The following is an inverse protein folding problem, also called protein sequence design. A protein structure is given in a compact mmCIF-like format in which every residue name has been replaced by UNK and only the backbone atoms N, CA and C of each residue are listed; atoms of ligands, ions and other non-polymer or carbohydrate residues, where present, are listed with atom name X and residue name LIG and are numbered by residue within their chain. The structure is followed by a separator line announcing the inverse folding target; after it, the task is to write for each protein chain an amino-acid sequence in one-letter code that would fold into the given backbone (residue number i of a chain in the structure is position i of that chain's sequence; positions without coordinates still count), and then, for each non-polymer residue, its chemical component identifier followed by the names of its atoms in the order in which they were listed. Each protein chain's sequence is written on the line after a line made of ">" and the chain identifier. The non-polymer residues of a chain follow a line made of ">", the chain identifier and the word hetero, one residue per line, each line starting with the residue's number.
data_IF_953692027943
#
_entry.id   IF_953692027943
#
_cell.length_a   1.000
_cell.length_b   1.000
_cell.length_c   1.000
_cell.angle_alpha   90.00
_cell.angle_beta   90.00
_cell.angle_gamma   90.00
#
_symmetry.space_group_name_H-M   'P 1'
#
loop_
_entity.id
_entity.type
_entity.pdbx_description
1 polymer ?
#
# COMPACT_ATOMS: atom_id res chain seq x y z
N UNK A 1 -28.26 -5.59 -15.15
CA UNK A 1 -27.51 -6.33 -15.76
C UNK A 1 -25.70 -6.54 -14.61
N UNK A 2 -25.40 -7.51 -14.46
CA UNK A 2 -23.77 -7.56 -13.83
C UNK A 2 -22.72 -7.61 -15.17
N UNK A 3 -21.70 -6.41 -14.68
CA UNK A 3 -20.41 -6.93 -15.12
C UNK A 3 -19.54 -7.92 -15.22
N UNK A 4 -19.95 -9.32 -13.63
CA UNK A 4 -18.67 -10.18 -13.70
C UNK A 4 -19.75 -11.33 -12.79
N UNK A 5 -19.83 -12.16 -12.68
CA UNK A 5 -20.66 -13.13 -11.53
C UNK A 5 -19.32 -14.56 -11.98
N UNK A 6 -19.41 -14.97 -10.80
CA UNK A 6 -18.17 -15.92 -10.54
C UNK A 6 -19.25 -17.05 -9.78
N UNK A 7 -19.57 -18.11 -10.44
CA UNK A 7 -20.38 -19.27 -10.04
C UNK A 7 -19.66 -20.57 -9.53
N UNK A 8 -20.53 -20.99 -8.12
CA UNK A 8 -20.62 -21.65 -8.22
C UNK A 8 -19.35 -21.87 -6.65
N UNK A 9 -18.80 -21.12 -6.14
CA UNK A 9 -17.71 -21.10 -5.30
C UNK A 9 -17.98 -21.27 -3.92
N UNK A 10 -16.81 -22.03 -2.88
CA UNK A 10 -17.04 -22.07 -2.07
C UNK A 10 -16.68 -20.34 -1.38
N UNK A 11 -17.98 -20.00 -0.96
CA UNK A 11 -17.67 -18.73 -0.61
C UNK A 11 -17.21 -18.95 1.08
N UNK A 12 -15.84 -17.84 1.31
CA UNK A 12 -15.46 -17.93 3.03
C UNK A 12 -15.71 -16.60 3.03
N UNK A 13 -16.65 -15.36 3.23
CA UNK A 13 -16.92 -14.16 3.33
C UNK A 13 -15.87 -13.55 5.21
N UNK A 14 -14.66 -13.88 5.40
CA UNK A 14 -14.15 -13.02 6.14
C UNK A 14 -15.11 -12.97 7.89
N UNK A 15 -15.60 -13.52 7.98
CA UNK A 15 -16.59 -13.11 9.26
C UNK A 15 -16.32 -14.55 10.30
N UNK A 16 -15.87 -15.48 9.77
CA UNK A 16 -15.11 -16.71 10.68
C UNK A 16 -16.19 -17.64 10.52
N UNK A 17 -17.06 -17.30 10.09
CA UNK A 17 -18.50 -18.25 9.53
C UNK A 17 -17.82 -19.68 8.79
N UNK A 18 -18.64 -20.88 8.58
CA UNK A 18 -18.48 -21.57 7.97
C UNK A 18 -18.80 -21.32 6.56
N UNK A 19 -17.85 -21.97 5.41
CA UNK A 19 -18.01 -21.39 3.74
C UNK A 19 -18.95 -22.09 3.83
N UNK A 20 -19.97 -21.72 2.66
CA UNK A 20 -20.50 -21.79 2.06
C UNK A 20 -20.20 -21.84 0.49
N UNK A 21 -21.66 -22.72 -0.81
CA UNK A 21 -21.58 -22.68 -2.02
C UNK A 21 -22.47 -21.64 -2.34
N UNK A 22 -22.11 -20.59 -3.39
CA UNK A 22 -22.94 -19.67 -4.01
C UNK A 22 -22.15 -18.98 -5.02
N UNK A 23 -22.91 -18.46 -5.92
CA UNK A 23 -22.78 -17.13 -6.92
C UNK A 23 -22.32 -16.06 -6.48
N UNK A 24 -21.66 -15.12 -6.73
CA UNK A 24 -21.06 -13.97 -5.97
C UNK A 24 -21.34 -12.74 -7.56
N UNK A 25 -21.76 -11.97 -7.66
CA UNK A 25 -22.53 -11.15 -8.59
C UNK A 25 -21.69 -9.69 -8.48
N UNK A 26 -21.04 -9.21 -9.53
CA UNK A 26 -20.22 -7.86 -9.20
C UNK A 26 -21.03 -6.57 -10.62
N UNK A 27 -21.07 -5.50 -10.11
CA UNK A 27 -21.67 -4.44 -10.44
C UNK A 27 -21.11 -3.08 -10.21
N UNK A 28 -20.56 -2.56 -11.10
CA UNK A 28 -19.82 -1.28 -10.96
C UNK A 28 -18.41 -1.36 -9.64
N UNK A 29 -17.82 -2.28 -9.98
CA UNK A 29 -16.84 -2.54 -8.89
C UNK A 29 -17.12 -2.99 -7.54
N UNK A 30 -18.31 -3.02 -7.06
CA UNK A 30 -19.40 -3.62 -6.04
C UNK A 30 -19.73 -5.31 -6.09
N UNK A 31 -19.21 -6.00 -5.04
CA UNK A 31 -20.20 -7.07 -4.61
C UNK A 31 -21.69 -6.76 -4.70
N UNK A 32 -22.72 -6.88 -6.03
CA UNK A 32 -23.86 -6.89 -5.85
C UNK A 32 -24.78 -7.90 -5.36
N UNK A 33 -24.62 -8.94 -5.36
CA UNK A 33 -25.37 -10.10 -5.13
C UNK A 33 -23.88 -11.42 -4.77
N UNK A 34 -24.74 -12.03 -3.78
CA UNK A 34 -24.45 -13.44 -3.04
C UNK A 34 -25.36 -14.45 -2.89
N UNK A 35 -25.31 -15.96 -3.40
CA UNK A 35 -26.00 -16.62 -3.43
C UNK A 35 -26.24 -17.17 -4.72
N UNK A 36 -27.90 -17.56 -5.05
CA UNK A 36 -28.29 -17.85 -6.29
C UNK A 36 -28.24 -16.21 -7.33
N UNK A 37 -27.27 -16.22 -8.49
CA UNK A 37 -27.17 -15.06 -8.93
C UNK A 37 -28.24 -15.66 -10.54
N UNK A 38 -29.19 -14.91 -10.42
CA UNK A 38 -30.02 -15.05 -11.74
C UNK A 38 -29.97 -13.86 -12.93
N UNK A 39 -29.05 -12.87 -12.42
CA UNK A 39 -29.40 -11.53 -13.20
C UNK A 39 -28.32 -11.55 -14.36
N UNK A 40 -28.40 -11.50 -15.66
CA UNK A 40 -27.79 -11.32 -16.38
C UNK A 40 -26.59 -10.77 -16.21
N UNK A 41 -25.52 -11.06 -16.72
CA UNK A 41 -23.90 -10.66 -16.47
C UNK A 41 -23.44 -10.68 -17.52
N UNK A 42 -21.82 -9.61 -18.22
CA UNK A 42 -21.98 -9.71 -19.13
C UNK A 42 -20.48 -10.76 -19.56
N UNK A 43 -19.74 -11.11 -18.32
CA UNK A 43 -18.88 -12.04 -17.82
C UNK A 43 -19.51 -12.78 -17.12
N UNK A 44 -18.77 -14.16 -16.98
CA UNK A 44 -18.84 -14.91 -15.89
C UNK A 44 -17.51 -16.30 -15.73
N UNK A 45 -17.31 -16.30 -14.72
CA UNK A 45 -16.72 -17.72 -14.66
C UNK A 45 -16.66 -18.64 -13.63
N UNK A 46 -16.70 -20.18 -14.16
CA UNK A 46 -16.76 -21.47 -12.97
C UNK A 46 -16.03 -21.47 -12.23
N UNK A 47 -16.38 -21.42 -10.89
CA UNK A 47 -15.44 -21.13 -9.74
C UNK A 47 -15.55 -22.47 -8.85
N UNK A 48 -16.49 -23.63 -9.15
CA UNK A 48 -16.74 -25.13 -9.06
C UNK A 48 -15.08 -26.02 -8.48
N UNK A 49 -15.25 -26.33 -6.81
CA UNK A 49 -14.19 -26.21 -6.17
C UNK A 49 -13.24 -25.91 -5.81
N UNK A 50 -13.19 -24.67 -5.99
CA UNK A 50 -12.37 -23.15 -5.79
C UNK A 50 -13.19 -22.85 -4.37
N UNK A 51 -12.81 -21.90 -3.20
CA UNK A 51 -12.71 -21.11 -2.30
C UNK A 51 -12.42 -19.46 -3.41
N UNK A 52 -13.47 -18.84 -2.77
CA UNK A 52 -13.88 -17.33 -3.12
C UNK A 52 -13.97 -16.83 -1.90
N UNK A 53 -12.54 -15.92 -1.83
CA UNK A 53 -12.45 -15.32 -0.34
C UNK A 53 -12.88 -13.37 -0.53
N UNK A 54 -12.70 -12.39 0.55
CA UNK A 54 -12.32 -10.98 0.11
C UNK A 54 -10.89 -11.66 -0.44
N UNK A 55 -10.40 -10.25 -0.69
CA UNK A 55 -9.14 -10.16 -1.34
C UNK A 55 -8.22 -10.00 0.28
N UNK A 56 -7.02 -10.30 0.54
CA UNK A 56 -6.11 -10.55 1.40
C UNK A 56 -5.69 -8.75 1.67
N UNK A 57 -5.84 -8.33 3.05
CA UNK A 57 -5.38 -7.15 3.43
C UNK A 57 -3.96 -7.11 4.30
N UNK A 58 -2.80 -6.74 3.30
CA UNK A 58 -1.37 -7.33 4.32
C UNK A 58 -1.09 -6.09 5.03
N UNK A 59 -1.54 -5.99 6.53
CA UNK A 59 -0.99 -5.04 7.32
C UNK A 59 0.31 -4.17 7.65
N UNK A 60 1.49 -4.87 6.61
CA UNK A 60 2.97 -4.93 7.10
C UNK A 60 3.58 -4.83 5.74
N UNK A 61 3.61 -3.59 5.51
CA UNK A 61 4.41 -3.60 4.38
C UNK A 61 5.26 -2.43 4.30
N UNK A 62 6.64 -2.81 3.11
CA UNK A 62 7.18 -1.65 3.03
C UNK A 62 7.60 -1.27 1.58
N UNK A 63 6.54 -1.69 0.86
CA UNK A 63 6.23 -1.46 -0.80
C UNK A 63 6.33 0.22 -1.15
N UNK A 64 6.10 1.35 -0.08
CA UNK A 64 6.77 2.31 -0.54
C UNK A 64 7.32 3.22 -1.44
N UNK A 65 8.58 2.47 -1.16
CA UNK A 65 8.92 3.02 -2.84
C UNK A 65 8.57 1.78 -3.91
N UNK A 66 8.18 0.60 -3.73
CA UNK A 66 8.26 -0.33 -4.80
C UNK A 66 7.56 -0.26 -5.93
N UNK A 67 6.21 0.02 -5.16
CA UNK A 67 4.76 0.73 -5.84
C UNK A 67 5.33 1.39 -7.62
N UNK A 68 6.39 2.55 -7.58
CA UNK A 68 6.65 3.21 -8.09
C UNK A 68 7.48 2.66 -9.65
N UNK A 69 8.31 1.59 -9.65
CA UNK A 69 8.52 0.38 -10.22
C UNK A 69 7.78 -0.98 -10.65
N UNK A 70 6.83 -1.44 -9.70
CA UNK A 70 6.04 -1.83 -10.02
C UNK A 70 4.57 -2.38 -8.82
N UNK A 71 3.68 -1.29 -9.87
CA UNK A 71 2.32 -1.12 -9.61
C UNK A 71 1.11 -2.35 -9.41
N UNK A 72 2.08 -3.47 -9.34
CA UNK A 72 1.41 -4.40 -9.12
C UNK A 72 1.41 -5.12 -7.39
N UNK A 73 2.74 -4.60 -6.83
CA UNK A 73 3.23 -5.13 -5.26
C UNK A 73 3.59 -6.39 -5.76
N UNK A 74 4.28 -6.66 -6.61
CA UNK A 74 4.38 -7.87 -6.75
C UNK A 74 5.89 -9.00 -5.42
N UNK A 75 5.43 -10.20 -5.30
CA UNK A 75 4.27 -11.31 -5.41
C UNK A 75 3.30 -11.13 -4.60
N UNK A 76 3.04 -9.64 -3.83
CA UNK A 76 1.80 -9.79 -2.87
C UNK A 76 0.26 -9.98 -3.39
N UNK A 77 0.43 -9.54 -4.29
CA UNK A 77 -0.88 -9.73 -5.51
C UNK A 77 -0.81 -10.96 -5.76
N UNK A 78 0.08 -12.29 -6.10
CA UNK A 78 -0.14 -12.90 -6.45
C UNK A 78 -0.34 -14.20 -5.73
N UNK A 79 -0.47 -14.22 -4.45
CA UNK A 79 -0.80 -14.43 -3.20
C UNK A 79 -1.91 -13.92 -2.83
N UNK A 80 -2.61 -13.20 -3.56
CA UNK A 80 -4.09 -12.92 -3.11
C UNK A 80 -4.20 -11.29 -2.51
N UNK A 81 -3.13 -10.87 -2.11
CA UNK A 81 -3.11 -9.62 -1.44
C UNK A 81 -3.66 -8.25 -2.24
N UNK A 82 -4.37 -7.65 -2.45
CA UNK A 82 -5.45 -6.69 -2.68
C UNK A 82 -5.00 -5.21 -2.15
N UNK A 83 -4.90 -5.03 -0.84
CA UNK A 83 -4.50 -3.95 -0.19
C UNK A 83 -3.52 -4.48 0.47
N UNK A 84 -2.63 -3.22 1.09
CA UNK A 84 -1.49 -2.87 1.62
C UNK A 84 -1.39 -2.00 2.29
N UNK A 85 -1.08 -2.00 4.02
CA UNK A 85 -0.68 -0.69 4.31
C UNK A 85 0.94 -0.62 4.51
N UNK A 86 1.73 0.41 4.27
CA UNK A 86 3.05 0.74 4.10
C UNK A 86 3.35 1.96 5.30
N UNK A 87 4.56 2.29 5.01
CA UNK A 87 5.54 2.85 5.85
C UNK A 87 5.38 2.71 7.68
N UNK A 88 5.25 1.63 7.24
CA UNK A 88 6.05 0.73 8.94
C UNK A 88 7.00 1.21 9.48
N UNK A 89 7.13 0.31 10.77
CA UNK A 89 8.42 0.57 11.47
C UNK A 89 9.47 2.23 11.46
N UNK A 90 8.36 3.05 11.35
CA UNK A 90 8.78 4.43 10.92
C UNK A 90 9.79 5.26 9.63
N UNK A 91 9.69 3.91 8.97
CA UNK A 91 10.74 4.28 8.05
C UNK A 91 9.38 4.41 6.98
N UNK A 92 9.61 5.91 6.28
CA UNK A 92 8.57 6.26 5.23
C UNK A 92 9.77 6.87 4.04
N UNK A 93 9.23 7.24 2.77
CA UNK A 93 9.90 7.76 1.51
C UNK A 93 9.83 9.70 2.10
N UNK A 94 8.75 10.23 2.97
CA UNK A 94 8.02 10.91 2.43
C UNK A 94 7.96 11.64 3.93
N UNK A 95 7.92 13.01 4.33
CA UNK A 95 8.59 14.24 3.50
C UNK A 95 9.68 14.24 3.38
N UNK A 96 10.37 14.74 2.40
CA UNK A 96 11.83 15.17 1.75
C UNK A 96 11.61 17.01 2.17
N UNK A 97 12.64 17.47 3.25
CA UNK A 97 13.20 18.80 3.40
C UNK A 97 13.56 19.51 1.86
N UNK A 98 12.86 20.75 1.48
CA UNK A 98 13.46 21.13 0.14
C UNK A 98 14.34 22.09 0.40
N UNK A 99 15.05 22.55 1.64
CA UNK A 99 15.84 23.22 2.29
C UNK A 99 17.30 22.01 2.68
N UNK A 100 16.87 21.02 2.08
CA UNK A 100 18.34 19.79 2.68
C UNK A 100 17.93 19.02 1.31
N UNK A 101 18.07 18.99 0.08
CA UNK A 101 17.74 17.88 -0.72
C UNK A 101 18.70 16.67 -0.47
N UNK A 102 20.09 16.93 0.03
CA UNK A 102 20.96 15.59 0.32
C UNK A 102 20.52 14.86 1.48
N UNK A 103 18.91 15.42 2.51
CA UNK A 103 18.98 14.13 2.92
C UNK A 103 17.98 13.12 2.74
N UNK A 104 17.45 13.19 1.53
CA UNK A 104 16.80 12.09 0.13
C UNK A 104 17.45 11.40 0.62
N UNK A 105 19.42 10.98 0.25
CA UNK A 105 20.73 10.00 -0.03
C UNK A 105 19.84 9.15 1.66
N UNK A 106 20.20 9.92 2.90
CA UNK A 106 20.24 9.49 4.11
C UNK A 106 18.98 8.69 3.70
N UNK A 107 17.44 8.83 3.55
CA UNK A 107 15.97 8.06 3.49
C UNK A 107 16.29 6.52 2.62
N UNK A 108 17.15 7.08 1.31
CA UNK A 108 17.62 5.91 0.36
C UNK A 108 18.31 5.00 1.02
N UNK A 109 19.87 4.99 1.90
CA UNK A 109 20.14 4.56 2.37
C UNK A 109 19.65 3.66 3.41
N UNK A 110 18.83 4.14 4.29
CA UNK A 110 18.13 3.63 5.20
C UNK A 110 17.24 2.77 4.56
N UNK A 111 16.41 2.95 3.68
CA UNK A 111 15.78 2.03 3.20
C UNK A 111 16.43 0.54 2.82
N UNK A 112 17.35 0.90 2.11
CA UNK A 112 18.50 0.23 1.43
C UNK A 112 18.98 -1.04 2.82
N UNK A 113 19.70 -0.48 3.48
CA UNK A 113 19.76 -0.77 4.52
C UNK A 113 18.97 -2.08 5.44
N UNK A 114 17.99 -1.23 6.12
CA UNK A 114 16.92 -2.09 6.82
C UNK A 114 16.13 -2.90 6.27
N UNK A 115 15.47 -2.31 4.91
CA UNK A 115 14.39 -3.31 4.30
C UNK A 115 15.30 -4.29 2.73
N UNK A 116 16.45 -3.89 2.77
CA UNK A 116 17.80 -4.97 1.74
C UNK A 116 17.24 -4.49 0.49
N UNK A 117 16.70 -3.35 0.55
CA UNK A 117 16.48 -2.99 -1.06
C UNK A 117 17.58 -2.88 -1.62
N UNK A 118 17.89 -2.71 -3.08
CA UNK A 118 18.59 -2.62 -3.74
C UNK A 118 18.33 -1.10 -4.25
N UNK A 119 20.31 -0.59 -3.55
CA UNK A 119 20.43 1.12 -4.18
C UNK A 119 20.02 1.40 -5.08
N UNK A 120 20.50 0.57 -6.06
CA UNK A 120 19.95 1.04 -7.46
C UNK A 120 18.65 1.18 -7.98
N UNK A 121 17.78 -0.02 -7.29
CA UNK A 121 16.28 0.26 -7.74
C UNK A 121 15.78 1.91 -6.69
N UNK A 122 16.27 1.82 -5.71
CA UNK A 122 15.74 2.75 -5.26
C UNK A 122 16.23 4.09 -5.37
N UNK A 123 17.58 4.41 -6.33
CA UNK A 123 17.78 5.74 -6.84
C UNK A 123 17.01 5.70 -8.53
N UNK A 124 16.87 4.40 -9.37
CA UNK A 124 16.56 4.58 -10.82
C UNK A 124 14.85 4.37 -10.57
N UNK A 125 14.43 3.95 -9.71
CA UNK A 125 12.86 3.22 -9.54
C UNK A 125 11.89 4.36 -8.98
N UNK A 126 11.97 5.51 -8.38
CA UNK A 126 10.96 6.39 -7.31
C UNK A 126 11.92 7.75 -7.26
N UNK A 127 10.98 8.62 -7.64
CA UNK A 127 11.33 10.12 -7.94
C UNK A 127 11.75 11.32 -7.21
N UNK A 128 11.72 10.49 -5.63
CA UNK A 128 12.29 11.11 -4.69
C UNK A 128 12.26 12.73 -4.54
N UNK A 129 10.97 13.53 -4.96
CA UNK A 129 10.96 14.94 -5.18
C UNK A 129 9.30 15.36 -4.05
N UNK A 130 9.37 14.34 -3.39
CA UNK A 130 8.13 14.58 -2.62
C UNK A 130 8.39 16.08 -0.93
N UNK A 131 7.77 16.68 -0.85
CA UNK A 131 8.13 18.32 -0.12
C UNK A 131 7.09 18.21 1.30
N UNK A 132 5.71 17.32 1.00
CA UNK A 132 5.20 16.67 2.12
C UNK A 132 4.42 15.55 1.61
N UNK A 133 3.65 14.65 2.77
CA UNK A 133 3.44 13.84 2.73
C UNK A 133 2.06 13.57 1.44
N UNK A 134 1.06 14.20 1.62
CA UNK A 134 0.67 14.57 0.42
C UNK A 134 0.94 14.14 -1.35
N UNK A 135 1.94 14.76 -1.72
CA UNK A 135 2.74 14.76 -2.75
C UNK A 135 3.15 13.38 -2.79
N UNK A 136 3.53 12.81 -1.84
CA UNK A 136 4.01 11.51 -1.99
C UNK A 136 2.84 10.55 -2.38
N UNK A 137 1.36 10.63 -2.15
CA UNK A 137 0.05 9.87 -2.11
C UNK A 137 -0.11 10.97 -3.74
N UNK A 138 -0.13 11.50 -3.91
CA UNK A 138 -0.27 12.34 -5.30
C UNK A 138 0.40 11.04 -6.54
N UNK A 139 1.85 10.85 -6.19
CA UNK A 139 2.23 10.57 -6.96
C UNK A 139 1.95 8.76 -7.20
N UNK A 140 1.47 8.29 -6.47
CA UNK A 140 0.94 7.09 -6.25
C UNK A 140 -0.57 7.21 -6.92
N UNK A 141 -1.59 8.31 -6.97
CA UNK A 141 -2.71 8.44 -7.16
C UNK A 141 -3.08 7.70 -9.09
N UNK A 142 -4.10 7.00 -9.04
CA UNK A 142 -4.29 6.28 -9.93
C UNK A 142 -3.67 5.35 -11.06
N UNK A 143 -2.15 5.44 -10.41
CA UNK A 143 -1.12 4.41 -11.00
C UNK A 143 -0.57 2.67 -10.26
N UNK A 144 -1.05 3.08 -9.53
CA UNK A 144 -1.00 1.31 -8.42
C UNK A 144 -1.98 0.25 -8.83
N UNK A 145 -2.12 -0.80 -8.75
CA UNK A 145 -2.98 -2.18 -9.07
C UNK A 145 -4.14 -2.28 -7.87
N UNK A 146 -3.18 -1.96 -6.67
CA UNK A 146 -3.44 -2.58 -5.30
C UNK A 146 -4.01 -1.48 -4.30
N UNK A 147 -5.04 -1.31 -3.81
CA UNK A 147 -5.70 -0.47 -2.48
C UNK A 147 -4.22 -0.75 -1.74
N UNK A 148 -4.00 1.00 -1.52
CA UNK A 148 -2.34 1.21 -0.90
C UNK A 148 -3.16 2.43 0.40
N UNK A 149 -2.67 2.26 1.82
CA UNK A 149 -2.53 3.50 2.89
C UNK A 149 -1.14 3.19 3.16
N UNK A 150 -0.95 4.16 3.92
CA UNK A 150 0.29 5.10 4.43
C UNK A 150 0.08 5.57 5.53
N UNK A 151 1.32 5.12 6.78
CA UNK A 151 1.68 5.72 7.60
C UNK A 151 2.77 6.56 7.61
N UNK A 152 2.83 8.12 8.20
CA UNK A 152 4.04 8.39 7.91
C UNK A 152 4.92 8.25 9.17
N UNK A 153 6.42 7.87 8.51
CA UNK A 153 7.31 7.97 9.47
C UNK A 153 7.97 8.35 10.48
N UNK A 154 8.26 7.90 11.34
CA UNK A 154 9.03 8.94 12.06
C UNK A 154 10.72 9.37 12.46
N UNK A 155 11.24 8.30 11.32
CA UNK A 155 12.20 8.33 11.11
C UNK A 155 12.37 9.77 9.78
N UNK A 156 11.63 9.81 8.46
CA UNK A 156 11.55 10.76 8.20
C UNK A 156 10.84 12.07 8.68
N UNK A 157 10.13 12.30 9.34
CA UNK A 157 9.50 13.42 10.28
C UNK A 157 11.08 14.03 10.86
N UNK A 158 11.98 13.20 11.84
CA UNK A 158 12.77 13.52 12.43
C UNK A 158 14.25 14.36 11.46
N UNK A 159 14.45 13.09 10.35
CA UNK A 159 15.51 13.79 9.45
C UNK A 159 15.02 15.34 8.94
N UNK A 160 13.17 15.01 8.50
CA UNK A 160 12.93 16.56 7.74
C UNK A 160 13.43 17.92 8.98
N UNK A 161 13.16 17.74 10.24
CA UNK A 161 12.98 19.22 11.27
C UNK A 161 14.59 18.85 11.77
N UNK A 162 15.16 17.47 12.04
CA UNK A 162 16.38 17.57 13.07
C UNK A 162 17.60 17.80 11.67
N UNK A 163 17.59 16.63 10.40
CA UNK A 163 18.94 16.98 10.01
C UNK A 163 19.60 15.69 10.33
N UNK A 164 20.54 16.13 10.60
CA UNK A 164 22.23 15.01 11.10
C UNK A 164 21.63 14.62 12.66
N UNK A 165 21.25 15.91 12.87
CA UNK A 165 20.81 15.36 14.69
C UNK A 165 19.75 14.21 14.79
N UNK A 166 19.11 14.09 13.84
CA UNK A 166 17.92 12.83 14.32
C UNK A 166 18.93 11.39 14.18
N UNK A 167 19.86 11.02 13.80
CA UNK A 167 20.43 10.42 14.53
C UNK A 167 21.11 10.77 16.09
N UNK A 168 20.79 9.57 17.23
CA UNK A 168 20.74 9.65 17.95
C UNK A 168 20.43 11.04 19.40
N UNK A 169 20.36 12.48 18.37
CA UNK A 169 19.79 13.24 19.30
C UNK A 169 18.50 13.27 19.87
N UNK A 170 17.82 14.10 20.48
CA UNK A 170 16.33 14.51 21.06
C UNK A 170 15.95 15.79 20.91
N UNK A 171 14.85 15.76 19.79
CA UNK A 171 13.94 17.14 20.00
C UNK A 171 13.94 17.63 20.76
N UNK A 172 14.58 19.19 20.29
CA UNK A 172 13.70 20.45 21.20
C UNK A 172 12.61 20.44 20.91
N UNK A 173 11.84 21.24 22.37
CA UNK A 173 10.22 21.53 22.28
C UNK A 173 9.58 21.93 21.01
N UNK A 174 10.10 22.77 20.48
CA UNK A 174 10.14 23.62 18.98
C UNK A 174 10.08 22.34 17.87
N UNK A 175 11.32 21.30 17.94
CA UNK A 175 11.66 20.66 16.73
C UNK A 175 10.14 19.41 16.94
N UNK A 176 9.92 19.09 18.29
CA UNK A 176 8.55 18.52 17.89
C UNK A 176 7.60 18.96 18.00
N UNK A 177 7.09 20.10 18.36
CA UNK A 177 6.04 20.80 17.58
C UNK A 177 5.96 21.30 16.11
N UNK A 178 7.51 21.28 15.76
CA UNK A 178 7.22 20.96 14.26
C UNK A 178 7.03 19.79 13.51
N UNK A 179 7.65 18.59 13.85
CA UNK A 179 7.47 17.36 14.02
C UNK A 179 5.50 16.85 13.61
N UNK A 180 5.06 17.58 14.51
CA UNK A 180 3.60 17.25 14.92
C UNK A 180 2.80 18.00 13.79
N UNK A 181 3.23 18.96 13.35
CA UNK A 181 2.74 20.05 12.29
C UNK A 181 2.68 19.78 10.87
N UNK A 182 3.48 18.53 10.35
CA UNK A 182 3.43 18.32 9.12
C UNK A 182 2.75 16.80 8.76
#
# INVERSE_FOLDING_TARGET
>A
MLDHVIKGATVVDGTGAPGYTADVGIRDGRIAAIGTVTEASRTSEDASGLVLAPGFVDPHTHYDAQLFWDPYATPSLNHGVTTVAGGNCGFTLAPLNPARPEDADYTRRMMSKVEGMSLVALEEGAPWNWHSFGDYLDALEGRIAVNAGFMVGHCALRRYVMGADAVGGQPTGEQLERMLAL
#
